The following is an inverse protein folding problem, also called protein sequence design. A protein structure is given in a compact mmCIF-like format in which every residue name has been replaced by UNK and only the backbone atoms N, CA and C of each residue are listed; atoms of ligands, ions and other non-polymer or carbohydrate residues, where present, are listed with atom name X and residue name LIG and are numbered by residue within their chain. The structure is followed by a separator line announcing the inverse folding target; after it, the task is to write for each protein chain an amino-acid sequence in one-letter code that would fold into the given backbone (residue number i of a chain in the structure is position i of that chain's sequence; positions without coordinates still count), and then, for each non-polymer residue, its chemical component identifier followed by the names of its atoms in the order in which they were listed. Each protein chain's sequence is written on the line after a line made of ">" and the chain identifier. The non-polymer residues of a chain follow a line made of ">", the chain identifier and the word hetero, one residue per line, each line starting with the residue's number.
data_IF_160380524852
#
_entry.id   IF_160380524852
#
_cell.length_a   1.000
_cell.length_b   1.000
_cell.length_c   1.000
_cell.angle_alpha   90.00
_cell.angle_beta   90.00
_cell.angle_gamma   90.00
#
_symmetry.space_group_name_H-M   'P 1'
#
loop_
_entity.id
_entity.type
_entity.pdbx_description
1 polymer ?
#
# COMPACT_ATOMS: atom_id res chain seq x y z
N UNK A 1 -16.33 1.71 11.61
CA UNK A 1 -16.23 3.05 11.70
C UNK A 1 -15.86 3.22 10.05
N UNK A 2 -17.18 4.47 9.55
CA UNK A 2 -17.05 4.95 8.66
C UNK A 2 -15.90 5.99 8.72
N UNK A 3 -14.88 6.11 7.95
CA UNK A 3 -14.30 7.29 7.72
C UNK A 3 -14.80 8.60 7.02
N UNK A 4 -14.44 9.75 7.41
CA UNK A 4 -14.71 10.72 6.91
C UNK A 4 -13.95 11.30 5.91
N UNK A 5 -14.25 11.36 4.52
CA UNK A 5 -13.69 11.61 3.15
C UNK A 5 -13.47 12.75 2.54
N UNK A 6 -13.03 13.67 3.62
CA UNK A 6 -13.39 15.60 3.69
C UNK A 6 -12.80 15.77 2.56
N UNK A 7 -11.97 15.22 1.84
CA UNK A 7 -11.29 15.38 0.89
C UNK A 7 -10.64 14.46 -0.28
N UNK A 8 -11.31 13.53 -0.34
CA UNK A 8 -11.04 12.34 -1.20
C UNK A 8 -10.12 11.56 -0.67
N UNK A 9 -9.48 11.70 0.37
CA UNK A 9 -8.37 10.85 0.39
C UNK A 9 -6.85 11.66 0.68
N UNK A 10 -7.38 13.02 -0.05
CA UNK A 10 -5.82 14.03 -0.81
C UNK A 10 -5.12 14.68 0.75
N UNK A 11 -5.96 14.65 1.96
CA UNK A 11 -5.34 14.92 2.89
C UNK A 11 -4.38 14.28 4.00
N UNK A 12 -4.13 12.79 3.34
CA UNK A 12 -3.19 11.65 3.53
C UNK A 12 -2.26 11.97 2.44
N UNK A 13 -2.06 12.81 2.15
CA UNK A 13 -0.78 13.10 1.29
C UNK A 13 -0.22 14.66 1.37
N UNK A 14 -0.72 15.39 2.40
CA UNK A 14 -0.24 16.51 3.18
C UNK A 14 1.11 16.53 3.48
N UNK A 15 1.79 15.58 4.26
CA UNK A 15 3.12 15.58 4.41
C UNK A 15 4.05 15.59 3.55
N UNK A 16 3.61 15.56 2.18
CA UNK A 16 4.26 15.88 0.83
C UNK A 16 3.69 17.04 -0.11
N UNK A 17 2.61 17.26 0.53
CA UNK A 17 2.20 19.22 -0.06
C UNK A 17 0.66 18.66 -0.76
N UNK A 18 0.95 17.47 -1.49
CA UNK A 18 0.00 17.48 -2.34
C UNK A 18 -0.15 15.86 -2.72
N UNK A 19 -0.99 14.93 -3.38
CA UNK A 19 -0.90 13.73 -4.13
C UNK A 19 -0.26 13.77 -5.32
N UNK A 20 -0.11 14.53 -5.87
CA UNK A 20 0.98 15.16 -6.87
C UNK A 20 2.04 14.92 -6.65
N UNK A 21 2.78 15.69 -5.45
CA UNK A 21 4.05 15.87 -5.42
C UNK A 21 4.79 14.16 -4.39
N UNK A 22 3.39 13.51 -3.81
CA UNK A 22 3.86 12.34 -2.95
C UNK A 22 3.97 11.05 -4.29
N UNK A 23 3.15 11.74 -5.09
CA UNK A 23 2.96 10.38 -6.46
C UNK A 23 4.53 10.68 -7.04
N UNK A 24 4.74 11.65 -7.46
CA UNK A 24 5.68 11.75 -8.72
C UNK A 24 7.24 11.86 -7.87
N UNK A 25 6.73 12.29 -6.62
CA UNK A 25 8.44 12.55 -5.64
C UNK A 25 8.64 11.13 -5.00
N UNK A 26 7.79 10.29 -4.62
CA UNK A 26 7.86 9.39 -3.53
C UNK A 26 6.97 7.85 -3.95
N UNK A 27 6.49 7.69 -4.83
CA UNK A 27 5.35 6.82 -5.49
C UNK A 27 6.18 6.26 -6.57
N UNK A 28 5.40 6.74 -7.72
CA UNK A 28 6.41 6.91 -9.11
C UNK A 28 7.42 6.53 -8.98
N UNK A 29 9.03 6.94 -8.72
CA UNK A 29 9.87 6.37 -8.79
C UNK A 29 10.23 4.99 -8.35
N UNK A 30 9.29 4.74 -7.27
CA UNK A 30 9.65 2.89 -6.95
C UNK A 30 8.72 1.81 -7.40
N UNK A 31 7.71 2.26 -8.44
CA UNK A 31 7.34 1.76 -9.17
C UNK A 31 7.22 1.70 -10.88
N UNK A 32 7.93 2.67 -11.44
CA UNK A 32 8.13 3.50 -12.80
C UNK A 32 8.91 1.80 -13.73
N UNK A 33 9.11 1.19 -13.18
CA UNK A 33 9.78 -0.06 -13.80
C UNK A 33 8.65 -1.14 -14.08
N UNK A 34 7.71 -1.07 -13.80
CA UNK A 34 6.12 -1.72 -14.05
C UNK A 34 5.47 -1.01 -14.84
N UNK A 35 5.48 -0.04 -15.19
CA UNK A 35 4.46 0.76 -15.87
C UNK A 35 5.39 1.68 -16.91
N UNK A 36 4.48 2.06 -18.20
CA UNK A 36 3.25 1.31 -18.29
C UNK A 36 2.91 0.25 -18.77
N UNK A 37 1.56 -0.54 -18.18
CA UNK A 37 1.43 -2.09 -18.71
C UNK A 37 -0.58 -2.42 -18.96
N UNK A 38 -0.79 -3.67 -19.19
CA UNK A 38 -1.77 -3.44 -19.85
C UNK A 38 -2.82 -3.81 -18.92
N UNK A 39 -3.33 -4.76 -17.97
CA UNK A 39 -4.40 -4.69 -16.81
C UNK A 39 -3.47 -4.20 -15.35
N UNK A 40 -4.03 -3.02 -14.92
CA UNK A 40 -3.84 -2.49 -13.62
C UNK A 40 -5.14 -3.37 -12.49
N UNK A 41 -4.52 -4.02 -11.27
CA UNK A 41 -5.69 -3.99 -10.39
C UNK A 41 -5.44 -3.02 -9.16
N UNK A 42 -5.94 -2.22 -8.59
CA UNK A 42 -5.88 -1.00 -7.29
C UNK A 42 -7.16 -2.25 -6.37
N UNK A 43 -6.40 -2.49 -5.18
CA UNK A 43 -6.82 -2.98 -4.18
C UNK A 43 -7.43 -1.43 -2.72
N UNK A 44 -8.47 -1.71 -2.55
CA UNK A 44 -8.50 -0.44 -1.79
C UNK A 44 -8.55 0.69 -2.14
N UNK A 45 -8.97 1.54 -2.92
CA UNK A 45 -8.18 2.49 -3.20
C UNK A 45 -9.04 3.96 -2.65
N UNK A 46 -10.08 3.84 -1.77
CA UNK A 46 -10.66 4.47 -1.23
C UNK A 46 -11.23 5.71 -2.01
N UNK A 47 -11.59 7.04 -2.04
CA UNK A 47 -12.06 8.11 -3.02
C UNK A 47 -11.66 7.95 -4.46
N UNK A 48 -10.34 7.32 -4.63
CA UNK A 48 -9.83 6.91 -5.86
C UNK A 48 -8.37 7.78 -6.19
N UNK A 49 -7.38 8.44 -5.02
CA UNK A 49 -6.48 9.29 -4.85
C UNK A 49 -5.48 8.64 -5.90
N UNK A 50 -4.98 7.38 -5.71
CA UNK A 50 -4.42 6.78 -6.65
C UNK A 50 -4.75 6.46 -7.62
N UNK A 51 -6.56 6.21 -7.94
CA UNK A 51 -6.78 5.66 -8.86
C UNK A 51 -6.82 6.75 -9.96
N UNK A 52 -6.58 8.35 -9.86
CA UNK A 52 -6.14 9.48 -10.78
C UNK A 52 -4.60 9.78 -11.01
N UNK A 53 -3.86 8.42 -10.72
CA UNK A 53 -2.53 8.56 -11.49
C UNK A 53 -2.35 7.65 -12.39
N UNK A 54 -3.12 5.99 -11.33
CA UNK A 54 -2.67 4.90 -12.32
C UNK A 54 -3.35 4.61 -13.74
N UNK A 55 -4.43 5.19 -13.92
CA UNK A 55 -5.38 5.33 -15.07
C UNK A 55 -4.55 5.25 -16.12
N UNK A 56 -3.38 6.74 -15.88
CA UNK A 56 -2.27 7.04 -17.31
C UNK A 56 -1.43 6.05 -17.60
N UNK A 57 -1.43 4.74 -17.32
CA UNK A 57 -0.08 4.14 -16.98
C UNK A 57 -0.68 2.52 -17.48
N UNK A 58 -2.12 2.70 -17.79
CA UNK A 58 -3.09 1.22 -17.97
C UNK A 58 -4.15 1.32 -19.22
N UNK A 59 -3.90 0.12 -19.89
CA UNK A 59 -5.29 -0.07 -21.06
C UNK A 59 -6.11 -0.34 -20.12
N UNK A 60 -6.13 -1.15 -19.28
CA UNK A 60 -7.64 -1.15 -18.32
C UNK A 60 -6.97 -0.73 -17.07
N UNK A 61 -7.90 -0.73 -16.06
CA UNK A 61 -7.76 -0.17 -14.60
C UNK A 61 -8.88 -1.04 -13.80
N UNK A 62 -8.58 -2.10 -12.88
CA UNK A 62 -9.43 -2.79 -12.30
C UNK A 62 -9.48 -2.12 -10.82
N UNK A 63 -10.41 -2.11 -10.10
CA UNK A 63 -10.39 -1.06 -8.92
C UNK A 63 -11.90 -1.92 -8.06
N UNK A 64 -11.16 -2.53 -7.05
CA UNK A 64 -11.67 -3.03 -5.95
C UNK A 64 -12.10 -2.70 -4.54
N UNK A 65 -12.95 -2.77 -3.50
CA UNK A 65 -12.88 -2.34 -2.20
C UNK A 65 -14.22 -2.88 -1.61
N UNK A 66 -13.74 -3.00 -0.04
CA UNK A 66 -15.12 -3.93 0.31
C UNK A 66 -16.15 -3.10 0.99
N UNK A 67 -15.97 -1.38 0.54
CA UNK A 67 -16.74 -0.93 0.82
C UNK A 67 -17.39 -0.03 -0.60
N UNK A 68 -18.80 -0.25 -0.30
CA UNK A 68 -19.71 0.23 -1.72
C UNK A 68 -19.69 1.90 -1.79
N UNK A 69 -19.77 2.74 -0.86
CA UNK A 69 -19.39 4.32 -0.63
C UNK A 69 -17.72 4.16 -1.34
N UNK A 70 -16.74 3.89 -1.31
CA UNK A 70 -15.52 3.73 -2.13
C UNK A 70 -15.68 3.64 -3.63
N UNK A 71 -16.34 2.69 -3.89
CA UNK A 71 -16.30 2.47 -5.34
C UNK A 71 -17.14 3.06 -6.02
N UNK A 72 -18.24 3.71 -5.51
CA UNK A 72 -19.45 4.63 -6.06
C UNK A 72 -18.43 5.82 -6.07
N UNK A 73 -17.57 6.04 -5.11
CA UNK A 73 -17.05 7.69 -5.35
C UNK A 73 -16.02 7.54 -6.44
N UNK A 74 -15.26 6.63 -6.44
CA UNK A 74 -14.61 6.13 -7.82
C UNK A 74 -15.77 6.41 -8.93
N UNK A 75 -16.65 5.91 -9.61
CA UNK A 75 -17.00 5.13 -10.37
C UNK A 75 -17.83 6.86 -10.74
N UNK A 76 -18.39 7.89 -9.94
CA UNK A 76 -18.67 8.91 -9.81
C UNK A 76 -17.58 9.91 -10.17
N UNK A 77 -16.05 9.80 -9.48
CA UNK A 77 -14.76 10.98 -9.97
C UNK A 77 -14.46 10.31 -11.39
N UNK A 78 -14.40 9.32 -11.81
CA UNK A 78 -14.36 9.03 -13.00
C UNK A 78 -14.77 8.32 -14.30
N UNK A 79 -16.35 9.15 -14.09
CA UNK A 79 -17.25 9.04 -15.13
C UNK A 79 -16.97 9.74 -16.65
N UNK A 80 -17.22 7.96 -17.20
CA UNK A 80 -16.87 8.46 -18.75
C UNK A 80 -15.43 7.90 -19.33
N UNK A 81 -14.27 7.54 -18.17
CA UNK A 81 -13.15 6.86 -18.45
C UNK A 81 -14.00 5.64 -18.52
N UNK A 82 -13.83 4.82 -19.80
CA UNK A 82 -14.64 3.49 -20.22
C UNK A 82 -13.25 2.03 -19.87
N UNK A 83 -11.72 2.34 -19.65
CA UNK A 83 -11.00 1.74 -19.16
C UNK A 83 -10.87 1.40 -17.49
N UNK A 84 -12.02 2.19 -17.04
CA UNK A 84 -11.74 1.50 -15.29
C UNK A 84 -13.20 0.74 -15.11
N UNK A 85 -12.63 -0.01 -14.30
CA UNK A 85 -13.99 -1.65 -13.95
C UNK A 85 -13.90 -1.20 -12.34
N UNK A 86 -15.13 -1.16 -11.82
CA UNK A 86 -15.36 -1.07 -10.35
C UNK A 86 -16.05 -2.40 -9.84
N UNK A 87 -15.64 -2.65 -8.40
CA UNK A 87 -16.18 -4.34 -8.29
C UNK A 87 -15.50 -3.38 -6.55
N UNK A 88 -17.23 -4.49 -6.07
CA UNK A 88 -17.24 -4.36 -4.45
C UNK A 88 -16.95 -6.06 -3.93
N UNK A 89 -15.99 -6.29 -3.15
CA UNK A 89 -15.31 -7.56 -2.77
C UNK A 89 -15.58 -7.41 -1.08
N UNK A 90 -15.66 -8.78 -0.24
CA UNK A 90 -15.77 -9.30 0.94
C UNK A 90 -14.51 -8.62 1.35
N UNK A 91 -13.41 -7.96 0.72
CA UNK A 91 -11.97 -7.38 1.90
C UNK A 91 -11.14 -8.40 1.63
N UNK A 92 -11.20 -9.86 0.88
CA UNK A 92 -10.25 -10.96 0.67
C UNK A 92 -10.32 -11.56 -0.54
N UNK A 93 -11.72 -12.17 -1.27
CA UNK A 93 -11.74 -12.26 -2.77
C UNK A 93 -11.57 -11.89 -3.70
N UNK A 94 -10.84 -12.11 -4.72
CA UNK A 94 -10.77 -11.80 -6.13
C UNK A 94 -11.51 -12.37 -7.15
N UNK A 95 -12.16 -13.28 -6.89
CA UNK A 95 -12.79 -14.35 -7.61
C UNK A 95 -13.22 -14.00 -9.03
N UNK A 96 -13.94 -12.83 -9.13
CA UNK A 96 -14.57 -11.93 -9.49
C UNK A 96 -13.31 -11.43 -11.06
N UNK A 97 -12.02 -11.51 -10.86
CA UNK A 97 -10.95 -11.57 -11.88
C UNK A 97 -10.72 -12.99 -11.86
N UNK A 98 -10.15 -13.10 -13.83
CA UNK A 98 -10.01 -14.17 -14.35
C UNK A 98 -8.49 -14.80 -13.51
N UNK A 99 -8.12 -16.10 -13.63
CA UNK A 99 -6.61 -16.28 -13.43
C UNK A 99 -5.55 -16.03 -14.60
N UNK A 100 -3.92 -15.75 -14.35
CA UNK A 100 -3.49 -14.96 -15.09
C UNK A 100 -4.01 -13.40 -16.47
N UNK A 101 -4.50 -12.62 -15.64
CA UNK A 101 -5.49 -12.09 -16.01
C UNK A 101 -4.82 -10.42 -15.77
N UNK A 102 -4.05 -9.84 -14.35
CA UNK A 102 -3.67 -8.89 -14.16
C UNK A 102 -1.86 -9.07 -14.28
N UNK A 103 -1.48 -7.43 -14.68
CA UNK A 103 -0.23 -7.30 -15.20
C UNK A 103 0.43 -6.81 -13.88
N UNK A 104 -0.38 -5.78 -12.95
CA UNK A 104 0.35 -5.16 -11.98
C UNK A 104 -0.75 -5.19 -10.80
N UNK A 105 -0.08 -5.28 -9.57
CA UNK A 105 -1.71 -4.94 -8.61
C UNK A 105 -0.60 -3.89 -7.46
N UNK A 106 -1.42 -2.84 -7.09
CA UNK A 106 -1.29 -1.46 -6.26
C UNK A 106 -2.04 -1.44 -5.16
N UNK A 107 -1.61 -1.42 -3.98
CA UNK A 107 -2.64 -1.03 -2.70
C UNK A 107 -1.70 -0.02 -2.18
N UNK A 108 -1.55 0.66 -1.46
CA UNK A 108 -1.38 1.84 -1.14
C UNK A 108 -2.05 2.68 0.13
N UNK A 109 -1.83 2.50 1.68
CA UNK A 109 -2.23 3.33 3.16
C UNK A 109 -3.25 2.53 2.98
N UNK A 110 -3.59 1.26 2.79
CA UNK A 110 -4.77 0.69 2.87
C UNK A 110 -4.67 -0.85 3.65
N UNK A 111 -3.58 -1.87 3.01
CA UNK A 111 -3.27 -2.92 3.81
C UNK A 111 -2.00 -2.99 4.94
N UNK A 112 -2.28 -1.45 5.41
CA UNK A 112 -1.49 -1.54 6.50
C UNK A 112 -2.25 -1.75 7.95
N UNK A 113 -3.60 -1.59 7.61
CA UNK A 113 -4.79 -1.78 8.81
C UNK A 113 -5.40 -2.95 9.10
N UNK A 114 -5.01 -3.58 8.14
CA UNK A 114 -6.17 -5.20 8.08
C UNK A 114 -5.35 -6.09 8.69
N UNK A 115 -5.60 -7.25 10.08
CA UNK A 115 -5.24 -7.99 10.21
C UNK A 115 -4.43 -9.38 8.96
N UNK A 116 -3.25 -9.72 9.20
CA UNK A 116 -2.46 -10.70 8.34
C UNK A 116 -3.39 -11.75 7.69
N UNK A 117 -4.19 -12.02 8.34
CA UNK A 117 -5.40 -12.96 7.53
C UNK A 117 -5.96 -12.35 6.32
N UNK A 118 -6.16 -10.83 6.54
CA UNK A 118 -6.79 -10.53 4.88
C UNK A 118 -5.26 -10.13 4.05
N UNK A 119 -4.19 -9.62 4.31
CA UNK A 119 -3.32 -9.73 3.49
C UNK A 119 -2.87 -10.83 3.11
N UNK A 120 -2.99 -12.18 3.62
CA UNK A 120 -2.49 -13.53 3.08
C UNK A 120 -3.54 -13.87 2.01
N UNK A 121 -4.71 -13.78 2.40
CA UNK A 121 -5.72 -13.99 1.78
C UNK A 121 -5.90 -13.28 0.51
N UNK A 122 -5.59 -11.72 0.53
CA UNK A 122 -5.26 -11.31 -0.95
C UNK A 122 -3.77 -11.94 -1.87
N UNK A 123 -2.70 -12.13 -1.10
CA UNK A 123 -1.42 -12.72 -1.22
C UNK A 123 -2.02 -14.42 -2.10
N UNK A 124 -2.46 -15.18 -1.17
CA UNK A 124 -2.87 -16.52 -2.11
C UNK A 124 -4.00 -16.01 -3.50
N UNK A 125 -5.22 -15.08 -3.24
CA UNK A 125 -5.40 -14.82 -4.45
C UNK A 125 -4.84 -14.16 -5.68
N UNK A 126 -4.04 -13.49 -5.53
CA UNK A 126 -2.74 -12.67 -6.25
C UNK A 126 -1.70 -13.67 -6.98
N UNK A 127 -0.99 -14.66 -6.55
CA UNK A 127 -0.74 -15.85 -7.08
C UNK A 127 -1.57 -16.41 -8.08
N UNK A 128 -2.85 -16.29 -8.12
CA UNK A 128 -3.11 -17.07 -9.45
C UNK A 128 -3.83 -15.98 -10.63
N UNK A 129 -3.96 -14.74 -10.03
CA UNK A 129 -4.69 -13.44 -11.01
C UNK A 129 -3.46 -12.87 -11.43
N UNK A 130 -2.22 -12.76 -10.67
CA UNK A 130 -1.48 -12.24 -11.67
C UNK A 130 -0.76 -13.13 -12.87
N UNK A 131 -0.54 -12.38 -14.17
CA UNK A 131 0.20 -13.09 -15.22
C UNK A 131 1.02 -13.60 -14.08
N UNK A 132 1.76 -14.87 -14.95
CA UNK A 132 3.42 -15.17 -14.84
C UNK A 132 4.57 -13.91 -15.71
N UNK A 133 5.25 -13.32 -14.33
CA UNK A 133 5.98 -12.17 -14.07
C UNK A 133 5.24 -10.85 -14.03
N UNK A 134 3.98 -10.52 -13.89
CA UNK A 134 3.18 -10.11 -13.08
C UNK A 134 3.51 -9.65 -12.10
N UNK A 135 3.67 -8.16 -11.53
CA UNK A 135 4.21 -7.81 -10.33
C UNK A 135 3.19 -7.25 -9.08
N UNK A 136 3.78 -6.53 -8.26
CA UNK A 136 2.56 -6.08 -7.10
C UNK A 136 3.45 -5.43 -6.39
N UNK A 137 3.01 -3.78 -6.28
CA UNK A 137 3.11 -3.01 -4.93
C UNK A 137 2.14 -2.74 -4.16
N UNK A 138 2.66 -3.32 -2.98
CA UNK A 138 1.64 -3.46 -1.87
C UNK A 138 2.34 -2.64 -0.31
N UNK A 139 2.00 -1.37 0.25
CA UNK A 139 2.17 -1.24 1.13
C UNK A 139 1.52 -1.62 2.75
N UNK A 140 1.80 -2.29 3.47
CA UNK A 140 1.73 -3.21 4.08
C UNK A 140 2.08 -3.18 5.93
N UNK A 141 1.86 -3.24 6.67
CA UNK A 141 2.59 -3.22 8.19
C UNK A 141 3.82 -3.97 8.12
N UNK A 142 4.73 -3.32 9.32
CA UNK A 142 5.73 -3.70 9.52
C UNK A 142 6.06 -4.07 11.23
N UNK A 143 4.97 -3.47 11.83
CA UNK A 143 4.77 -3.13 13.03
C UNK A 143 4.90 -4.38 13.58
N UNK A 144 4.73 -5.78 13.58
CA UNK A 144 4.91 -6.99 14.28
C UNK A 144 6.63 -6.82 14.91
N UNK A 145 7.30 -6.34 13.91
CA UNK A 145 8.80 -6.57 14.45
C UNK A 145 9.35 -5.84 15.72
N UNK A 146 7.76 -5.03 16.34
CA UNK A 146 8.17 -4.08 17.23
C UNK A 146 7.08 -4.67 18.54
N UNK A 147 6.36 -5.53 18.27
CA UNK A 147 5.28 -6.25 19.12
C UNK A 147 5.62 -6.64 20.41
N UNK A 148 6.69 -7.51 20.34
CA UNK A 148 7.12 -8.60 21.55
C UNK A 148 7.73 -7.47 22.88
N UNK A 149 7.85 -5.87 22.76
CA UNK A 149 8.94 -4.91 23.32
C UNK A 149 7.78 -4.98 24.75
N UNK A 150 8.27 -4.26 25.81
CA UNK A 150 7.92 -3.86 27.03
C UNK A 150 6.68 -3.07 27.14
N UNK A 151 6.81 -2.67 25.70
CA UNK A 151 5.19 -1.48 25.57
C UNK A 151 4.18 -2.56 26.07
N UNK A 152 3.73 -3.39 25.22
CA UNK A 152 2.50 -4.21 25.66
C UNK A 152 1.92 -4.53 27.20
N UNK A 153 3.16 -5.00 28.17
CA UNK A 153 3.09 -4.40 29.22
C UNK A 153 2.84 -3.57 30.44
N UNK A 154 2.84 -2.86 30.06
CA UNK A 154 2.76 -1.25 30.26
C UNK A 154 1.07 -1.26 30.63
N UNK A 155 0.48 -0.40 31.47
CA UNK A 155 -0.94 -0.14 31.78
C UNK A 155 -1.26 0.72 30.82
N UNK A 156 -2.23 0.77 30.26
CA UNK A 156 -3.09 1.95 29.46
C UNK A 156 -2.81 2.91 29.81
N UNK A 157 -2.58 3.49 31.28
CA UNK A 157 -2.68 4.96 32.05
C UNK A 157 -1.11 5.44 31.54
N UNK A 158 0.16 4.26 32.14
CA UNK A 158 1.04 4.48 31.81
C UNK A 158 2.08 4.61 30.37
N UNK A 159 1.23 4.09 29.39
CA UNK A 159 1.36 4.33 27.87
C UNK A 159 0.90 5.80 27.32
N UNK A 160 -0.07 6.14 27.97
CA UNK A 160 -1.02 7.20 27.36
C UNK A 160 0.07 8.36 27.99
N UNK A 161 0.81 8.11 28.98
CA UNK A 161 1.49 9.27 29.31
C UNK A 161 2.99 9.16 28.55
N UNK A 162 3.25 8.24 28.73
CA UNK A 162 4.80 8.02 27.69
C UNK A 162 4.48 8.77 26.01
N UNK A 163 3.41 8.17 25.82
CA UNK A 163 2.87 9.05 24.77
C UNK A 163 2.97 10.13 24.59
N UNK A 164 1.91 11.20 25.61
CA UNK A 164 1.74 12.37 25.44
C UNK A 164 3.40 13.00 25.73
N UNK A 165 4.07 12.48 26.71
CA UNK A 165 5.85 12.99 26.74
C UNK A 165 6.50 12.34 25.61
N UNK A 166 6.40 12.17 24.78
CA UNK A 166 6.66 11.24 23.31
C UNK A 166 8.23 10.91 23.01
N UNK A 167 7.58 9.93 24.36
CA UNK A 167 8.71 8.75 24.55
C UNK A 167 8.34 7.58 24.27
N UNK A 168 6.81 7.49 23.76
CA UNK A 168 6.31 6.23 22.92
C UNK A 168 5.59 6.96 21.95
N UNK A 169 5.79 6.37 20.44
CA UNK A 169 5.18 6.68 19.39
C UNK A 169 3.54 6.34 19.71
N UNK A 170 2.46 7.09 18.88
CA UNK A 170 1.08 6.76 18.72
C UNK A 170 1.12 5.21 18.17
N UNK A 171 -0.24 4.63 18.76
CA UNK A 171 -0.57 3.57 17.81
C UNK A 171 -1.40 3.91 16.90
N UNK A 172 -0.88 3.41 15.47
CA UNK A 172 -1.20 4.10 13.90
C UNK A 172 -1.83 3.42 13.79
N UNK A 173 -2.96 2.53 13.88
CA UNK A 173 -4.04 1.95 13.52
C UNK A 173 -3.47 0.35 12.52
N UNK A 174 -1.90 0.16 12.76
CA UNK A 174 -1.34 -0.69 11.89
C UNK A 174 -1.45 -2.31 12.56
N UNK A 175 -1.11 -3.03 11.61
CA UNK A 175 -1.62 -4.54 12.20
C UNK A 175 -0.31 -4.87 12.99
N UNK A 176 -0.30 -5.27 14.25
CA UNK A 176 1.21 -5.68 15.11
C UNK A 176 1.60 -7.06 15.22
N UNK A 177 0.53 -7.65 14.02
CA UNK A 177 1.32 -8.94 13.59
C UNK A 177 1.75 -9.41 12.78
N UNK A 178 1.85 -8.66 11.63
CA UNK A 178 2.34 -8.24 10.12
C UNK A 178 4.02 -7.84 10.42
N UNK A 179 4.86 -8.46 10.05
CA UNK A 179 6.37 -7.85 9.36
C UNK A 179 6.49 -8.25 8.06
N UNK A 180 7.65 -7.49 7.79
CA UNK A 180 8.41 -7.81 6.56
C UNK A 180 8.81 -9.34 6.18
N UNK A 181 9.24 -9.76 7.31
CA UNK A 181 9.57 -10.77 6.54
C UNK A 181 7.91 -12.03 6.69
N UNK A 182 7.63 -11.76 7.32
CA UNK A 182 6.04 -12.76 6.99
C UNK A 182 5.26 -12.41 5.85
N UNK A 183 5.22 -10.88 5.30
CA UNK A 183 5.08 -10.86 3.88
C UNK A 183 5.45 -11.23 3.10
N UNK A 184 7.18 -11.41 3.42
CA UNK A 184 7.93 -12.30 1.96
C UNK A 184 7.45 -13.61 2.36
N UNK A 185 7.78 -14.49 3.63
CA UNK A 185 6.93 -15.99 3.71
C UNK A 185 5.81 -15.75 2.92
N UNK A 186 5.05 -15.27 3.21
CA UNK A 186 3.99 -15.55 2.24
C UNK A 186 3.46 -15.53 0.94
N UNK A 187 4.50 -14.38 0.47
CA UNK A 187 4.67 -14.44 -0.97
C UNK A 187 4.78 -15.89 -1.31
N UNK A 188 5.93 -15.93 -1.24
CA UNK A 188 6.64 -17.38 -1.09
C UNK A 188 5.88 -18.49 -0.91
N UNK A 189 4.88 -18.82 -0.08
CA UNK A 189 3.57 -20.05 -0.40
C UNK A 189 3.31 -19.38 -0.98
N UNK A 190 2.95 -18.49 -2.04
CA UNK A 190 1.72 -18.52 -2.84
C UNK A 190 1.84 -17.94 -4.25
N UNK A 191 3.35 -18.86 -4.57
CA UNK A 191 3.98 -18.21 -6.01
C UNK A 191 4.17 -17.37 -5.99
N UNK A 192 4.65 -16.04 -5.54
CA UNK A 192 5.20 -15.16 -5.53
C UNK A 192 6.44 -15.03 -4.81
N UNK A 193 7.16 -14.12 -5.38
CA UNK A 193 8.74 -13.65 -4.94
C UNK A 193 9.32 -12.25 -4.48
N UNK A 194 8.93 -11.83 -3.44
CA UNK A 194 9.93 -10.10 -3.45
C UNK A 194 11.16 -9.69 -3.57
N UNK A 195 10.51 -9.25 -4.85
CA UNK A 195 11.74 -8.29 -5.45
C UNK A 195 12.74 -7.37 -4.42
N UNK A 196 12.11 -6.83 -3.86
CA UNK A 196 12.74 -5.64 -3.00
C UNK A 196 11.73 -5.18 -1.51
N UNK A 197 11.86 -5.23 -0.53
CA UNK A 197 11.41 -4.64 0.70
C UNK A 197 11.83 -3.32 0.93
N UNK A 198 11.39 -2.19 1.08
CA UNK A 198 11.60 -0.93 1.73
C UNK A 198 10.83 -0.56 3.05
N UNK A 199 11.33 -0.74 4.30
CA UNK A 199 11.07 -0.69 5.72
C UNK A 199 11.19 0.98 5.59
N UNK A 200 10.05 1.56 6.30
CA UNK A 200 10.00 3.00 6.25
C UNK A 200 8.79 3.53 7.66
N UNK A 201 9.71 4.45 8.09
CA UNK A 201 8.62 5.47 8.97
C UNK A 201 7.85 6.52 9.13
N UNK A 202 6.94 5.99 8.16
CA UNK A 202 5.58 6.33 8.01
C UNK A 202 5.11 7.27 9.20
N UNK A 203 5.08 8.29 9.58
CA UNK A 203 4.34 9.17 10.52
C UNK A 203 4.92 8.64 12.26
N UNK A 204 6.21 7.54 12.40
CA UNK A 204 7.06 6.94 13.12
C UNK A 204 8.46 7.45 13.58
N UNK A 205 9.03 7.16 14.75
CA UNK A 205 10.72 6.80 15.13
C UNK A 205 10.70 5.55 14.65
N UNK A 206 10.00 4.45 14.67
CA UNK A 206 10.25 3.30 14.14
C UNK A 206 10.03 2.58 11.93
N UNK A 207 10.45 1.96 12.24
CA UNK A 207 10.09 0.99 10.91
C UNK A 207 9.31 0.27 10.50
N UNK A 208 7.62 1.25 10.85
CA UNK A 208 6.33 0.33 11.12
C UNK A 208 5.37 0.08 9.96
N UNK A 209 6.33 0.27 9.04
CA UNK A 209 5.51 0.42 7.25
C UNK A 209 6.51 -0.28 6.17
N UNK A 210 6.05 -1.42 5.70
CA UNK A 210 6.84 -1.74 4.32
C UNK A 210 6.45 -1.50 3.46
N UNK A 211 7.38 -1.43 2.27
CA UNK A 211 6.67 -1.32 0.91
C UNK A 211 7.53 -2.61 0.18
N UNK A 212 6.54 -3.68 -0.34
CA UNK A 212 7.12 -4.22 -0.35
C UNK A 212 6.86 -4.42 -2.43
N UNK A 213 7.64 -4.29 -2.70
CA UNK A 213 7.82 -4.94 -4.41
C UNK A 213 7.78 -6.34 -5.34
N UNK A 214 6.89 -6.81 -5.47
CA UNK A 214 7.08 -8.93 -5.79
C UNK A 214 6.48 -8.91 -7.34
N UNK A 215 6.84 -10.16 -7.80
CA UNK A 215 6.45 -10.86 -9.24
C UNK A 215 5.79 -12.29 -8.73
N UNK A 216 4.55 -12.27 -9.62
CA UNK A 216 4.28 -13.96 -9.60
C UNK A 216 5.73 -14.77 -10.24
N UNK A 217 6.30 -15.96 -9.65
CA UNK A 217 7.18 -16.42 -10.18
C UNK A 217 6.96 -17.37 -12.05
N UNK A 218 7.65 -16.83 -12.52
CA UNK A 218 7.91 -18.00 -13.24
C UNK A 218 8.97 -19.17 -13.21
N UNK A 219 9.56 -19.71 -14.40
CA UNK A 219 10.37 -21.02 -14.25
C UNK A 219 11.92 -20.61 -14.04
N UNK A 220 12.08 -19.16 -14.14
CA UNK A 220 13.17 -18.80 -13.80
C UNK A 220 13.61 -18.74 -12.09
N UNK A 221 15.01 -19.08 -11.75
CA UNK A 221 15.68 -18.71 -10.68
C UNK A 221 15.73 -17.43 -10.18
N UNK A 222 15.17 -17.43 -9.10
CA UNK A 222 14.93 -15.50 -8.45
C UNK A 222 16.14 -15.09 -7.72
N UNK A 223 16.38 -14.11 -7.55
CA UNK A 223 17.55 -13.08 -6.86
C UNK A 223 17.22 -13.15 -6.03
N UNK A 224 17.91 -12.97 -4.58
CA UNK A 224 17.40 -12.69 -3.09
C UNK A 224 16.80 -11.79 -3.11
N UNK A 225 15.91 -11.34 -2.23
CA UNK A 225 15.10 -9.91 -1.82
C UNK A 225 16.31 -9.12 -1.37
N UNK A 226 15.90 -8.14 -2.23
CA UNK A 226 16.86 -6.66 -1.62
C UNK A 226 15.81 -6.18 -0.36
N UNK A 227 16.13 -6.43 0.88
CA UNK A 227 15.64 -5.33 1.44
C UNK A 227 16.57 -3.94 1.84
N UNK A 228 16.00 -2.84 1.88
CA UNK A 228 16.38 -1.55 2.82
C UNK A 228 15.66 -1.16 3.92
N UNK A 229 16.32 -0.23 4.25
CA UNK A 229 15.92 0.35 5.93
C UNK A 229 16.16 2.20 5.73
N UNK A 230 14.72 2.61 5.94
CA UNK A 230 14.81 3.88 5.17
C UNK A 230 14.30 5.17 6.12
N UNK A 231 15.32 5.12 7.30
CA UNK A 231 14.20 5.73 8.59
C UNK A 231 13.88 6.94 8.30
N UNK A 232 14.27 7.67 7.06
CA UNK A 232 14.44 9.11 6.94
C UNK A 232 13.25 9.55 5.21
N UNK A 233 12.36 8.16 5.21
CA UNK A 233 11.13 8.39 4.53
C UNK A 233 10.39 9.63 4.37
N UNK A 234 10.05 10.11 6.32
CA UNK A 234 9.27 11.59 6.45
C UNK A 234 10.30 12.51 6.50
N UNK A 235 11.69 12.86 6.62
CA UNK A 235 12.48 13.49 5.84
C UNK A 235 12.03 14.47 4.49
N UNK A 236 12.33 12.60 3.74
CA UNK A 236 12.03 12.47 2.26
C UNK A 236 10.32 13.38 1.83
N UNK A 237 9.63 13.45 2.39
CA UNK A 237 8.38 13.57 2.35
C UNK A 237 8.61 15.33 2.49
N UNK A 238 8.94 15.52 3.69
CA UNK A 238 9.09 16.97 4.10
C UNK A 238 10.03 17.99 2.86
N UNK A 239 10.86 17.07 2.39
CA UNK A 239 12.32 17.71 1.25
C UNK A 239 11.19 17.62 -0.11
N UNK A 240 10.46 16.69 -0.40
CA UNK A 240 9.12 16.58 -1.40
C UNK A 240 8.04 18.03 -1.49
N UNK A 241 7.25 18.16 -0.45
CA UNK A 241 7.20 19.16 0.70
C UNK A 241 7.21 20.92 -0.27
N UNK A 242 8.43 20.79 0.79
CA UNK A 242 9.27 22.20 -0.04
C UNK A 242 9.81 22.72 -1.53
N UNK A 243 10.29 21.45 -2.35
CA UNK A 243 10.30 22.06 -3.89
C UNK A 243 9.17 21.64 -4.55
N UNK A 244 8.04 20.92 -4.22
CA UNK A 244 6.59 21.38 -4.60
C UNK A 244 6.07 22.78 -4.26
N UNK A 245 6.28 23.69 -2.81
CA UNK A 245 5.94 24.45 -2.71
C UNK A 245 6.33 25.77 -3.52
N UNK A 246 8.17 25.47 -3.75
CA UNK A 246 8.69 26.02 -4.35
C UNK A 246 9.05 26.35 -5.80
N UNK A 247 8.22 25.78 -6.41
CA UNK A 247 7.38 25.08 -8.01
C UNK A 247 6.47 25.86 -8.37
N UNK A 248 5.97 26.32 -7.53
CA UNK A 248 4.47 27.58 -7.68
C UNK A 248 5.16 29.06 -7.62
N UNK A 249 5.06 29.60 -9.18
CA UNK A 249 5.32 31.03 -9.32
C UNK A 249 4.79 31.78 -8.55
#
# INVERSE_FOLDING_TARGET
>A
MTYDWKNAGEEWSEPWGSSAAQWHGAIFPRIRECLPTGTILEIAPGFGRWTNYLKDYCEQLWIVDRVEECIEACRQRFAGDSRLSYYVNDGRSLSMFPDESIDFVFSLDSLVHPRREIVEAYLAELGKKLKTGGKGFIHHSNLGEYASGTRERLPKSVRKLLVKAKILDRERHRDPTMTADLFRALCEQNSLHCITQELINWRSRRLIDCFSLFVRNGSEAQSATRVSRNPNFMREAARIRRLAQSAVP
#
